data_IF_808274961737
#
_entry.id   IF_808274961737
#
_cell.length_a   1.000
_cell.length_b   1.000
_cell.length_c   1.000
_cell.angle_alpha   90.00
_cell.angle_beta   90.00
_cell.angle_gamma   90.00
#
_symmetry.space_group_name_H-M   'P 1'
#
loop_
_entity.id
_entity.type
_entity.pdbx_description
1 polymer ?
#
# COMPACT_ATOMS: atom_id res chain seq x y z
N UNK A 1 22.12 84.08 -16.30
CA UNK A 1 21.58 83.50 -14.96
C UNK A 1 21.04 82.04 -15.10
N UNK A 2 22.16 80.70 -14.67
CA UNK A 2 21.67 79.59 -15.49
C UNK A 2 21.36 78.94 -14.25
N UNK A 3 20.14 78.20 -13.68
CA UNK A 3 19.71 77.32 -12.45
C UNK A 3 19.79 75.80 -13.05
N UNK A 4 21.06 75.10 -12.48
CA UNK A 4 21.50 73.77 -12.15
C UNK A 4 20.48 73.00 -11.60
N UNK A 5 19.46 72.59 -12.05
CA UNK A 5 18.45 71.78 -11.54
C UNK A 5 18.88 70.13 -11.43
N UNK A 6 19.69 69.69 -10.01
CA UNK A 6 20.23 68.30 -9.51
C UNK A 6 19.56 67.58 -9.38
N UNK A 7 19.11 66.15 -10.95
CA UNK A 7 18.23 65.08 -10.73
C UNK A 7 18.88 64.18 -9.93
N UNK A 8 18.05 63.80 -8.88
CA UNK A 8 18.31 62.70 -8.16
C UNK A 8 18.04 61.24 -8.46
N UNK A 9 18.89 60.57 -8.28
CA UNK A 9 18.04 58.89 -9.08
C UNK A 9 17.92 58.56 -8.26
N UNK A 10 16.88 58.14 -7.45
CA UNK A 10 16.37 56.88 -6.64
C UNK A 10 16.30 55.62 -7.21
N UNK A 11 17.59 55.49 -7.27
CA UNK A 11 17.73 53.82 -7.43
C UNK A 11 16.56 52.39 -6.39
N UNK A 12 15.50 52.89 -6.83
CA UNK A 12 14.23 51.23 -6.26
C UNK A 12 15.15 50.28 -6.58
N UNK A 13 15.72 49.18 -5.45
CA UNK A 13 16.15 48.15 -5.22
C UNK A 13 14.56 46.88 -5.34
N UNK A 14 14.51 46.42 -6.32
CA UNK A 14 13.50 45.48 -6.44
C UNK A 14 13.95 44.30 -5.90
N UNK A 15 13.44 43.84 -4.72
CA UNK A 15 13.39 42.84 -3.84
C UNK A 15 12.42 41.44 -5.01
N UNK A 16 13.06 40.74 -5.67
CA UNK A 16 12.00 39.19 -5.84
C UNK A 16 12.44 38.83 -4.86
N UNK A 17 10.76 38.18 -4.43
CA UNK A 17 10.76 36.96 -4.04
C UNK A 17 10.43 35.59 -4.43
N UNK A 18 11.27 35.20 -5.29
CA UNK A 18 11.21 34.11 -6.27
C UNK A 18 11.94 32.76 -5.62
N UNK A 19 12.24 32.44 -4.83
CA UNK A 19 13.24 31.13 -4.22
C UNK A 19 12.25 29.92 -3.78
N UNK A 20 11.12 29.89 -3.74
CA UNK A 20 10.33 28.74 -3.15
C UNK A 20 10.04 27.39 -4.15
N UNK A 21 10.25 28.10 -5.48
CA UNK A 21 9.74 26.92 -6.66
C UNK A 21 10.33 25.46 -6.95
N UNK A 22 11.67 25.48 -6.34
CA UNK A 22 12.56 24.83 -6.78
C UNK A 22 12.86 23.06 -6.13
N UNK A 23 12.52 23.49 -4.91
CA UNK A 23 12.18 22.39 -4.01
C UNK A 23 11.66 21.03 -4.40
N UNK A 24 10.53 21.32 -4.94
CA UNK A 24 9.43 20.43 -5.29
C UNK A 24 9.46 18.87 -5.95
N UNK A 25 10.73 19.19 -6.97
CA UNK A 25 10.84 18.03 -7.62
C UNK A 25 11.90 16.93 -7.08
N UNK A 26 12.66 17.71 -6.31
CA UNK A 26 13.40 16.84 -5.77
C UNK A 26 13.15 16.01 -4.28
N UNK A 27 11.86 16.49 -4.07
CA UNK A 27 11.12 15.72 -2.86
C UNK A 27 10.57 14.66 -3.28
N UNK A 28 10.10 15.25 -4.87
CA UNK A 28 9.07 14.07 -5.49
C UNK A 28 10.13 12.69 -5.58
N UNK A 29 10.88 12.98 -6.38
CA UNK A 29 12.10 12.07 -6.99
C UNK A 29 12.23 11.24 -5.75
N UNK A 30 12.84 11.85 -4.48
CA UNK A 30 13.32 11.36 -3.35
C UNK A 30 12.25 10.37 -2.71
N UNK A 31 11.19 10.59 -3.20
CA UNK A 31 9.66 9.78 -2.23
C UNK A 31 9.96 8.39 -3.53
N UNK A 32 9.74 8.98 -4.65
CA UNK A 32 9.67 7.79 -5.61
C UNK A 32 10.84 6.78 -5.34
N UNK A 33 11.88 7.04 -5.27
CA UNK A 33 13.03 6.33 -5.12
C UNK A 33 12.86 5.51 -3.53
N UNK A 34 12.42 6.22 -2.75
CA UNK A 34 12.58 4.96 -1.57
C UNK A 34 11.25 4.49 -1.68
N UNK A 35 9.81 4.41 -2.06
CA UNK A 35 9.12 3.38 -2.30
C UNK A 35 9.50 2.21 -3.38
N UNK A 36 10.23 2.60 -4.41
CA UNK A 36 10.70 1.63 -5.21
C UNK A 36 11.69 0.73 -4.54
N UNK A 37 12.87 1.04 -3.81
CA UNK A 37 13.26 0.78 -2.89
C UNK A 37 12.91 -0.19 -2.01
N UNK A 38 11.68 0.28 -1.36
CA UNK A 38 11.37 -0.81 -0.68
C UNK A 38 10.10 -1.59 -0.97
N UNK A 39 9.79 -1.51 -2.23
CA UNK A 39 9.00 -2.42 -3.11
C UNK A 39 9.98 -3.53 -3.38
N UNK A 40 10.91 -3.50 -4.07
CA UNK A 40 12.56 -4.10 -4.13
C UNK A 40 12.95 -4.71 -2.82
N UNK A 41 13.09 -4.51 -1.85
CA UNK A 41 13.09 -5.21 -0.03
C UNK A 41 12.04 -5.85 -0.29
N UNK A 42 10.82 -5.78 -0.17
CA UNK A 42 9.57 -6.58 0.12
C UNK A 42 9.88 -7.60 -0.82
N UNK A 43 9.76 -7.25 -2.56
CA UNK A 43 9.32 -8.44 -3.30
C UNK A 43 11.07 -9.65 -2.98
N UNK A 44 12.35 -8.92 -2.41
CA UNK A 44 13.21 -9.97 -2.40
C UNK A 44 12.61 -10.82 -0.61
N UNK A 45 12.59 -10.26 -0.07
CA UNK A 45 12.01 -11.46 0.78
C UNK A 45 10.81 -11.61 0.85
N UNK A 46 10.27 -11.59 -0.16
CA UNK A 46 9.27 -12.39 -0.53
C UNK A 46 9.58 -13.62 -1.42
N UNK A 47 10.46 -13.33 -2.00
CA UNK A 47 11.09 -14.50 -2.79
C UNK A 47 12.08 -15.38 -2.37
N UNK A 48 12.60 -15.24 -1.49
CA UNK A 48 13.39 -15.14 -0.72
C UNK A 48 12.86 -16.68 0.32
N UNK A 49 11.42 -16.08 0.95
CA UNK A 49 10.58 -16.84 2.10
C UNK A 49 9.98 -18.01 1.12
N UNK A 50 9.15 -17.81 -0.64
CA UNK A 50 8.93 -18.84 -1.02
C UNK A 50 9.58 -19.77 -1.57
N UNK A 51 10.95 -19.67 -2.39
CA UNK A 51 11.55 -20.00 -2.74
C UNK A 51 12.52 -21.01 -1.82
N UNK A 52 12.53 -20.26 -0.46
CA UNK A 52 13.65 -20.82 0.44
C UNK A 52 13.83 -22.16 1.42
N UNK A 53 14.48 -23.12 1.88
CA UNK A 53 14.14 -23.63 2.79
C UNK A 53 13.31 -23.62 3.89
N UNK A 54 12.75 -24.51 4.42
CA UNK A 54 11.41 -24.80 5.85
C UNK A 54 9.96 -25.38 5.64
N UNK A 55 9.18 -25.84 6.75
CA UNK A 55 8.41 -26.10 6.48
C UNK A 55 6.79 -25.04 6.35
N UNK A 56 5.37 -25.15 6.02
CA UNK A 56 4.90 -24.42 5.90
C UNK A 56 4.67 -23.26 6.86
N UNK A 57 4.74 -23.85 8.47
CA UNK A 57 4.60 -23.06 9.81
C UNK A 57 5.92 -21.90 9.43
N UNK A 58 7.44 -22.17 9.08
CA UNK A 58 8.18 -21.28 9.43
C UNK A 58 7.78 -20.57 8.45
N UNK A 59 7.31 -20.48 6.74
CA UNK A 59 7.47 -19.62 6.24
C UNK A 59 6.18 -18.65 6.42
N UNK A 60 5.05 -19.42 6.70
CA UNK A 60 3.65 -18.46 7.45
C UNK A 60 4.45 -17.34 8.28
N UNK A 61 5.34 -17.56 9.25
CA UNK A 61 5.85 -17.02 10.69
C UNK A 61 6.74 -15.63 9.58
N UNK A 62 7.55 -16.31 8.67
CA UNK A 62 8.26 -15.04 7.58
C UNK A 62 6.93 -14.03 7.13
N UNK A 63 5.93 -14.80 6.17
CA UNK A 63 5.54 -13.70 6.01
C UNK A 63 4.47 -13.04 6.64
N UNK A 64 4.31 -13.51 7.78
CA UNK A 64 3.21 -12.86 8.57
C UNK A 64 4.38 -11.61 8.76
N UNK A 65 5.61 -11.58 9.34
CA UNK A 65 6.52 -10.24 9.62
C UNK A 65 6.57 -9.77 8.43
N UNK A 66 6.46 -9.85 6.93
CA UNK A 66 6.63 -8.98 5.64
C UNK A 66 5.28 -8.29 6.01
N UNK A 67 3.93 -8.44 6.67
CA UNK A 67 3.01 -8.10 6.11
C UNK A 67 3.12 -7.32 7.30
N UNK A 68 3.27 -7.46 8.60
CA UNK A 68 3.39 -6.27 9.68
C UNK A 68 4.11 -5.55 9.49
N UNK A 69 5.58 -5.63 8.83
CA UNK A 69 6.29 -4.63 8.86
C UNK A 69 6.09 -3.74 7.35
N UNK A 70 5.55 -4.40 6.34
CA UNK A 70 5.45 -3.99 5.01
C UNK A 70 4.06 -3.21 4.57
N UNK A 71 3.14 -3.91 5.08
CA UNK A 71 1.40 -3.48 5.04
C UNK A 71 1.09 -2.62 5.97
N UNK A 72 0.12 -1.64 5.38
CA UNK A 72 -1.11 -0.29 6.33
C UNK A 72 -2.24 -1.25 6.68
N UNK A 73 -2.39 -2.65 7.77
CA UNK A 73 -2.95 -3.43 7.38
C UNK A 73 -4.23 -2.88 8.17
N UNK A 74 -4.14 -1.51 9.29
CA UNK A 74 -5.30 -0.89 9.93
C UNK A 74 -6.00 0.25 8.57
N UNK A 75 -5.34 0.76 7.52
CA UNK A 75 -5.76 1.50 6.69
C UNK A 75 -6.48 0.43 5.52
N UNK A 76 -5.98 -0.46 5.19
CA UNK A 76 -6.20 -1.60 3.98
C UNK A 76 -7.83 -1.97 4.99
N UNK A 77 -7.93 -2.70 6.03
CA UNK A 77 -9.10 -3.30 7.15
C UNK A 77 -9.96 -2.38 7.11
N UNK A 78 -9.59 -0.95 7.33
CA UNK A 78 -10.57 0.03 7.37
C UNK A 78 -10.95 0.77 5.84
N UNK A 79 -10.37 0.54 5.07
CA UNK A 79 -11.18 0.64 3.81
C UNK A 79 -11.92 -0.40 3.04
N UNK A 80 -11.70 -1.48 3.74
CA UNK A 80 -12.46 -2.88 2.91
C UNK A 80 -13.98 -2.49 3.77
N UNK A 81 -13.88 -2.07 4.95
CA UNK A 81 -15.10 -2.14 6.15
C UNK A 81 -16.09 -0.74 5.33
N UNK A 82 -15.16 -0.03 5.22
CA UNK A 82 -16.00 1.48 4.11
C UNK A 82 -16.72 1.96 5.14
N UNK A 83 -17.85 2.35 4.80
CA UNK A 83 -19.21 3.27 5.50
C UNK A 83 -19.52 2.74 6.71
N UNK A 84 -19.62 0.89 6.76
CA UNK A 84 -19.46 0.75 8.23
C UNK A 84 -18.87 0.46 9.41
N UNK A 85 -17.22 0.35 8.92
CA UNK A 85 -16.26 1.53 9.76
C UNK A 85 -17.00 2.50 10.90
N UNK A 86 -17.81 3.32 10.06
CA UNK A 86 -18.19 4.49 10.95
C UNK A 86 -19.19 4.21 12.12
N UNK A 87 -20.41 3.07 11.64
CA UNK A 87 -21.55 2.22 12.30
C UNK A 87 -21.00 1.37 13.29
N UNK A 88 -19.64 0.64 13.30
CA UNK A 88 -18.96 -0.09 13.70
C UNK A 88 -18.67 -0.01 15.39
N UNK A 89 -19.82 -0.43 16.35
CA UNK A 89 -18.71 -0.22 17.81
C UNK A 89 -17.38 -0.35 18.15
N UNK A 90 -17.18 0.25 19.17
CA UNK A 90 -15.64 -0.38 19.15
C UNK A 90 -14.65 -1.45 19.40
N UNK A 91 -16.08 -2.27 19.87
CA UNK A 91 -15.72 -4.31 20.16
C UNK A 91 -16.19 -4.43 18.77
N UNK A 92 -16.59 -4.21 18.25
CA UNK A 92 -16.95 -5.13 16.60
C UNK A 92 -15.65 -4.34 16.03
N UNK A 93 -15.61 -3.13 15.98
CA UNK A 93 -14.15 -2.35 15.10
C UNK A 93 -12.67 -3.32 15.61
N UNK A 94 -12.75 -3.37 16.74
CA UNK A 94 -11.67 -4.37 17.44
C UNK A 94 -11.54 -5.64 16.88
N UNK A 95 -12.40 -6.66 17.66
CA UNK A 95 -12.80 -8.33 16.80
C UNK A 95 -12.73 -7.83 14.60
N UNK A 96 -12.81 -6.86 14.47
CA UNK A 96 -12.69 -6.81 12.70
C UNK A 96 -11.48 -6.96 12.30
N UNK A 97 -11.07 -5.79 13.21
CA UNK A 97 -9.38 -5.16 12.95
C UNK A 97 -8.52 -6.97 13.18
N UNK A 98 -8.58 -7.44 14.42
CA UNK A 98 -7.61 -8.79 14.80
C UNK A 98 -8.09 -10.25 13.27
N UNK A 99 -9.40 -9.95 13.30
CA UNK A 99 -10.06 -11.17 12.32
C UNK A 99 -9.33 -10.78 10.53
N UNK A 100 -9.54 -9.61 10.43
CA UNK A 100 -9.10 -9.25 9.45
C UNK A 100 -7.31 -9.64 8.96
N UNK A 101 -6.73 -8.76 9.77
CA UNK A 101 -5.33 -9.52 10.07
C UNK A 101 -5.35 -10.82 9.78
N UNK A 102 -5.76 -11.76 10.15
CA UNK A 102 -5.83 -13.08 10.13
C UNK A 102 -5.92 -13.72 8.49
N UNK A 103 -7.13 -13.27 8.62
CA UNK A 103 -8.35 -13.47 6.93
C UNK A 103 -6.98 -13.23 6.26
N UNK A 104 -6.04 -12.18 6.00
CA UNK A 104 -5.22 -11.60 5.26
C UNK A 104 -3.92 -12.75 5.18
N UNK A 105 -3.48 -12.94 6.42
CA UNK A 105 -2.84 -13.53 6.31
C UNK A 105 -2.44 -15.12 6.02
N UNK A 106 -3.92 -15.64 6.13
CA UNK A 106 -4.44 -16.91 5.85
C UNK A 106 -4.15 -16.76 4.08
N UNK A 107 -4.44 -16.01 3.56
CA UNK A 107 -5.33 -15.71 2.29
C UNK A 107 -3.68 -15.82 1.29
N UNK A 108 -2.98 -15.03 2.12
CA UNK A 108 -1.47 -14.75 1.30
C UNK A 108 -0.71 -16.54 1.45
N UNK A 109 -0.88 -17.36 2.82
CA UNK A 109 -0.08 -18.16 2.55
C UNK A 109 -0.69 -19.18 2.11
N UNK A 110 -2.27 -19.62 2.20
CA UNK A 110 -2.58 -20.37 1.44
C UNK A 110 -1.87 -20.48 -0.16
N UNK A 111 -1.61 -19.66 -0.73
CA UNK A 111 -1.35 -19.53 -1.82
C UNK A 111 0.56 -19.84 -1.99
N UNK A 112 0.85 -19.85 -1.29
CA UNK A 112 2.00 -19.96 -1.13
C UNK A 112 3.10 -20.59 -2.02
N UNK A 113 2.48 -22.38 -2.26
CA UNK A 113 2.87 -23.28 -2.96
C UNK A 113 2.91 -22.61 -4.82
N UNK A 114 1.88 -21.80 -4.75
CA UNK A 114 1.69 -21.14 -6.04
C UNK A 114 2.67 -20.76 -6.25
N UNK A 115 3.44 -19.69 -6.20
CA UNK A 115 5.00 -18.97 -6.44
C UNK A 115 5.90 -19.65 -6.03
N UNK A 116 6.35 -20.94 -6.16
CA UNK A 116 7.43 -21.50 -5.89
C UNK A 116 8.50 -21.58 -7.55
N UNK A 117 9.59 -20.98 -7.24
CA UNK A 117 10.16 -20.30 -8.41
C UNK A 117 9.69 -19.04 -9.31
N UNK A 118 9.19 -18.25 -8.18
CA UNK A 118 8.84 -17.12 -8.41
C UNK A 118 10.31 -16.34 -8.77
N UNK A 119 9.92 -14.96 -9.81
CA UNK A 119 10.75 -14.48 -10.14
C UNK A 119 10.16 -12.58 -9.87
N UNK A 120 11.09 -11.57 -9.66
CA UNK A 120 10.28 -10.91 -9.42
C UNK A 120 10.87 -9.47 -9.84
N UNK A 121 10.34 -8.80 -11.10
CA UNK A 121 11.34 -7.65 -11.97
C UNK A 121 10.71 -6.46 -11.45
N UNK A 122 11.21 -5.32 -11.43
CA UNK A 122 11.03 -3.80 -10.85
C UNK A 122 10.74 -3.25 -12.22
N UNK A 123 9.68 -2.55 -12.37
CA UNK A 123 9.14 -1.50 -13.57
C UNK A 123 9.42 0.07 -13.11
N UNK A 124 8.47 0.70 -13.93
CA UNK A 124 8.41 1.86 -13.29
C UNK A 124 7.70 2.21 -12.33
N UNK A 125 8.43 3.52 -11.29
CA UNK A 125 7.74 4.25 -10.07
C UNK A 125 7.35 5.26 -10.64
N UNK A 126 6.09 5.96 -9.95
CA UNK A 126 5.79 7.29 -10.13
C UNK A 126 4.30 7.56 -8.68
N UNK A 127 4.84 8.71 -8.62
CA UNK A 127 4.17 9.52 -7.72
C UNK A 127 2.53 9.64 -8.28
N UNK A 128 1.66 9.29 -7.26
CA UNK A 128 0.00 9.67 -7.62
C UNK A 128 -0.25 10.20 -6.05
N UNK A 129 -1.07 11.36 -6.37
CA UNK A 129 -1.44 12.19 -5.22
C UNK A 129 -0.38 12.25 -3.75
N UNK A 130 -0.35 12.11 -2.75
CA UNK A 130 0.31 11.40 -2.01
C UNK A 130 1.11 10.05 -1.56
N UNK A 131 0.82 9.14 -2.90
CA UNK A 131 1.21 7.88 -2.76
C UNK A 131 1.98 7.51 -4.08
N UNK A 132 3.05 6.61 -3.17
CA UNK A 132 3.60 5.86 -5.08
C UNK A 132 3.30 4.68 -5.50
N UNK A 133 3.38 5.01 -6.83
CA UNK A 133 2.87 3.57 -7.44
C UNK A 133 4.15 3.05 -8.33
N UNK A 134 4.28 1.60 -7.47
CA UNK A 134 5.64 0.85 -7.79
C UNK A 134 4.96 -0.26 -9.21
N UNK A 135 5.29 -0.16 -10.02
CA UNK A 135 5.18 -1.53 -10.90
C UNK A 135 6.13 -2.84 -11.11
N UNK A 136 5.37 -3.70 -11.15
CA UNK A 136 6.46 -4.93 -11.23
C UNK A 136 5.73 -6.21 -12.41
N UNK A 137 6.71 -6.93 -12.53
CA UNK A 137 6.34 -7.76 -13.10
C UNK A 137 6.38 -8.76 -12.38
N UNK A 138 5.77 -10.08 -12.04
CA UNK A 138 5.81 -11.02 -11.41
C UNK A 138 6.06 -12.20 -12.59
N UNK A 139 7.11 -13.18 -12.30
CA UNK A 139 7.02 -14.50 -12.97
C UNK A 139 6.54 -15.14 -12.40
N UNK A 140 6.10 -16.55 -12.48
CA UNK A 140 6.17 -17.82 -12.04
C UNK A 140 6.21 -18.86 -13.19
N UNK A 141 6.95 -20.29 -12.94
CA UNK A 141 6.64 -21.09 -13.62
C UNK A 141 5.86 -21.40 -14.42
N UNK A 142 5.63 -21.75 -15.57
CA UNK A 142 4.69 -22.56 -16.43
C UNK A 142 3.24 -21.63 -16.40
N UNK A 143 3.20 -20.17 -15.79
CA UNK A 143 2.36 -19.20 -16.09
C UNK A 143 2.30 -17.95 -16.58
N UNK A 144 2.15 -16.78 -17.53
CA UNK A 144 2.12 -15.60 -18.48
C UNK A 144 2.96 -14.82 -17.20
N UNK A 145 3.50 -14.04 -17.52
CA UNK A 145 4.28 -13.07 -16.61
C UNK A 145 2.82 -12.23 -16.13
N UNK A 146 2.51 -11.41 -14.79
CA UNK A 146 1.77 -10.67 -14.24
C UNK A 146 2.14 -9.28 -13.53
N UNK A 147 1.33 -8.48 -14.47
CA UNK A 147 1.97 -7.16 -13.95
C UNK A 147 1.18 -6.77 -12.82
N UNK A 148 1.90 -6.39 -11.44
CA UNK A 148 1.44 -5.93 -10.52
C UNK A 148 1.85 -4.02 -10.19
N UNK A 149 0.92 -3.45 -9.17
CA UNK A 149 1.35 -2.27 -9.34
C UNK A 149 1.02 -2.31 -7.57
N UNK A 150 2.07 -1.71 -7.20
CA UNK A 150 2.21 -2.02 -5.48
C UNK A 150 1.65 -0.35 -5.03
N UNK A 151 0.44 0.20 -4.33
CA UNK A 151 0.30 1.18 -3.73
C UNK A 151 0.95 1.90 -2.86
N UNK A 152 1.75 2.42 -2.47
CA UNK A 152 2.76 2.92 -1.34
C UNK A 152 2.49 4.13 -0.57
N UNK A 153 2.32 4.11 0.50
CA UNK A 153 1.55 5.14 1.45
C UNK A 153 3.13 5.56 1.95
N UNK A 154 2.86 7.67 2.25
CA UNK A 154 3.84 7.90 3.18
C UNK A 154 5.38 7.59 2.28
N UNK A 155 5.50 7.77 1.04
CA UNK A 155 6.89 6.77 0.68
C UNK A 155 8.29 7.66 0.97
N UNK A 156 7.91 9.20 1.34
CA UNK A 156 9.15 10.29 2.24
C UNK A 156 9.75 9.40 3.25
N UNK A 157 8.94 9.03 4.11
CA UNK A 157 9.03 8.83 5.51
C UNK A 157 8.93 7.63 6.38
N UNK A 158 7.44 6.88 6.27
CA UNK A 158 7.47 5.45 6.29
C UNK A 158 6.93 4.53 5.38
N UNK A 159 7.46 4.35 4.54
CA UNK A 159 6.75 3.60 3.60
C UNK A 159 5.99 2.16 3.98
N UNK A 160 4.58 2.25 3.66
CA UNK A 160 3.59 1.33 3.74
C UNK A 160 2.97 0.56 2.68
N UNK A 161 2.56 -0.64 1.90
CA UNK A 161 1.76 -0.82 1.48
C UNK A 161 0.52 -0.94 1.24
N UNK A 162 -0.38 -0.25 1.03
CA UNK A 162 -2.17 -0.02 1.18
C UNK A 162 -3.09 -0.41 0.24
N UNK A 163 -2.22 -0.92 -1.09
CA UNK A 163 -3.08 -2.00 -2.10
C UNK A 163 -2.01 -2.34 -3.45
N UNK A 164 -2.49 -3.63 -3.33
CA UNK A 164 -1.67 -4.64 -4.88
C UNK A 164 -2.86 -4.30 -5.99
N UNK A 165 -2.80 -3.59 -7.17
CA UNK A 165 -3.28 -3.67 -8.35
C UNK A 165 -2.52 -4.88 -8.85
N UNK A 166 -3.54 -6.35 -9.43
CA UNK A 166 -2.67 -7.11 -10.25
C UNK A 166 -3.80 -7.03 -11.87
N UNK A 167 -3.04 -7.49 -12.52
CA UNK A 167 -3.52 -6.73 -13.85
C UNK A 167 -4.84 -6.09 -13.97
N UNK A 168 -4.72 -4.62 -13.92
CA UNK A 168 -5.09 -4.09 -13.57
C UNK A 168 -6.66 -3.65 -12.47
N UNK A 169 -6.65 -5.00 -11.58
CA UNK A 169 -7.65 -4.97 -10.48
C UNK A 169 -7.34 -4.87 -9.07
N UNK A 170 -7.81 -4.23 -8.62
CA UNK A 170 -7.72 -3.35 -6.99
C UNK A 170 -7.63 -4.52 -5.76
N UNK A 171 -7.16 -4.64 -5.33
CA UNK A 171 -7.30 -6.36 -4.03
C UNK A 171 -8.23 -5.71 -2.99
N UNK A 172 -7.64 -4.72 -2.73
CA UNK A 172 -8.73 -3.67 -1.10
C UNK A 172 -9.43 -3.17 -1.71
N UNK A 173 -10.34 -2.85 -3.16
CA UNK A 173 -11.10 -2.18 -3.74
C UNK A 173 -12.22 -3.72 -3.87
N UNK A 174 -12.13 -5.33 -4.58
CA UNK A 174 -12.91 -6.41 -4.35
C UNK A 174 -12.99 -6.48 -3.35
N UNK A 175 -12.20 -6.61 -2.56
CA UNK A 175 -12.48 -7.33 -0.80
C UNK A 175 -13.70 -6.01 -0.31
N UNK A 176 -13.18 -4.97 -0.58
CA UNK A 176 -14.38 -3.74 -0.08
C UNK A 176 -15.89 -3.94 -0.64
N UNK A 177 -15.82 -4.43 -1.93
CA UNK A 177 -17.04 -5.07 -2.52
C UNK A 177 -17.74 -6.31 -2.21
N UNK A 178 -16.81 -7.11 -1.58
CA UNK A 178 -16.83 -8.26 -1.17
C UNK A 178 -17.73 -7.77 0.01
N UNK A 179 -17.62 -7.20 0.97
CA UNK A 179 -17.68 -6.98 2.53
C UNK A 179 -19.10 -6.18 2.36
N UNK A 180 -18.89 -5.09 1.36
CA UNK A 180 -20.17 -4.61 1.34
C UNK A 180 -21.54 -5.33 0.77
N UNK A 181 -21.22 -6.37 -0.58
CA UNK A 181 -21.98 -7.05 -0.75
C UNK A 181 -22.79 -8.23 0.00
N UNK A 182 -22.15 -8.68 1.17
CA UNK A 182 -22.18 -9.86 2.30
C UNK A 182 -22.78 -8.94 3.05
N UNK A 183 -22.58 -8.00 3.41
CA UNK A 183 -23.24 -6.79 4.50
C UNK A 183 -24.84 -6.34 4.38
N UNK A 184 -24.94 -5.95 2.88
CA UNK A 184 -26.31 -5.91 2.09
C UNK A 184 -27.31 -7.04 2.25
N UNK A 185 -26.60 -8.36 1.96
CA UNK A 185 -27.47 -9.29 2.64
C UNK A 185 -27.72 -9.73 3.52
N UNK A 186 -26.80 -9.46 4.69
CA UNK A 186 -27.17 -9.87 5.91
C UNK A 186 -28.11 -8.73 6.75
N UNK A 187 -28.80 -7.56 5.71
CA UNK A 187 -29.33 -6.74 7.06
C UNK A 187 -28.26 -5.10 7.55
N UNK A 188 -27.20 -5.50 6.73
CA UNK A 188 -25.85 -4.84 7.45
C UNK A 188 -25.38 -5.26 8.46
N UNK A 189 -25.63 -6.55 8.97
CA UNK A 189 -25.35 -6.68 10.47
C UNK A 189 -23.61 -7.12 10.35
N UNK A 190 -23.20 -6.52 10.97
CA UNK A 190 -21.25 -6.28 11.21
C UNK A 190 -21.47 -7.76 11.79
N UNK A 191 -21.99 -8.17 12.72
CA UNK A 191 -21.58 -9.08 13.04
C UNK A 191 -21.63 -10.61 13.01
N UNK A 192 -22.44 -10.44 12.03
CA UNK A 192 -22.44 -11.01 11.03
C UNK A 192 -21.21 -11.76 9.73
N UNK A 193 -20.92 -10.68 9.78
CA UNK A 193 -19.83 -10.49 8.55
C UNK A 193 -18.25 -11.06 9.45
N UNK A 194 -18.46 -10.34 10.94
CA UNK A 194 -17.14 -11.02 11.87
C UNK A 194 -17.72 -12.33 12.20
N UNK A 195 -18.39 -12.99 12.42
CA UNK A 195 -18.97 -14.45 12.46
C UNK A 195 -18.31 -14.79 11.33
N UNK A 196 -18.92 -14.67 10.23
CA UNK A 196 -18.34 -14.87 8.49
C UNK A 196 -16.71 -15.29 8.70
N UNK A 197 -15.92 -13.92 8.46
CA UNK A 197 -14.05 -14.35 9.07
C UNK A 197 -13.73 -15.01 9.94
N UNK A 198 -14.51 -15.17 11.32
CA UNK A 198 -13.95 -15.64 12.30
C UNK A 198 -14.13 -17.31 11.77
N UNK A 199 -14.91 -18.00 10.91
CA UNK A 199 -15.34 -19.07 10.58
C UNK A 199 -14.22 -19.22 9.32
N UNK A 200 -14.00 -18.64 8.78
CA UNK A 200 -12.85 -18.29 7.38
C UNK A 200 -11.46 -18.84 8.55
N UNK A 201 -11.15 -18.19 9.48
CA UNK A 201 -9.73 -18.53 10.17
C UNK A 201 -9.98 -19.57 10.65
N UNK A 202 -10.78 -20.33 10.95
CA UNK A 202 -10.82 -21.48 11.78
C UNK A 202 -10.96 -22.64 10.84
N UNK A 203 -11.06 -22.70 9.46
CA UNK A 203 -11.25 -23.25 8.51
C UNK A 203 -10.12 -22.84 7.76
N UNK A 204 -9.30 -22.52 7.80
CA UNK A 204 -7.67 -22.14 7.43
C UNK A 204 -6.49 -22.60 8.32
N UNK A 205 -6.73 -22.98 9.29
CA UNK A 205 -5.65 -23.54 10.64
C UNK A 205 -5.54 -24.79 10.88
#
# INVERSE_FOLDING_TARGET
MLQRRKFMMVTAAWLLPGAQWLTRPAEAQGATERASAFIKGVGDQLVAVVNGPGGERDKRAKLTAIIDSGVDVDRVARFCLGRFWQTASSEQQRRYMELFHQVLVNNITAKIGDYRGVRFQMGRTQKRDDDAVVSTVVERPNNPPTNVDWIVSSPASDPKIVDVVAEGTSLRLTQRQDYASYLSHNNNNIDALINAMRQQVAEAG
#
